data_IF_138200686519
#
_entry.id   IF_138200686519
#
_cell.length_a   1.000
_cell.length_b   1.000
_cell.length_c   1.000
_cell.angle_alpha   90.00
_cell.angle_beta   90.00
_cell.angle_gamma   90.00
#
_symmetry.space_group_name_H-M   'P 1'
#
loop_
_entity.id
_entity.type
_entity.pdbx_description
1 polymer ?
#
# COMPACT_ATOMS: atom_id res chain seq x y z
N UNK A 1 13.23 -3.45 2.53
CA UNK A 1 12.73 -2.60 1.07
C UNK A 1 13.71 -1.38 1.03
N UNK A 2 14.00 -0.87 0.01
CA UNK A 2 14.82 0.84 -0.31
C UNK A 2 13.67 1.58 0.20
N UNK A 3 14.69 2.72 1.11
CA UNK A 3 14.02 3.81 1.54
C UNK A 3 13.50 4.81 0.36
N UNK A 4 13.69 4.53 -1.12
CA UNK A 4 13.76 4.95 -1.89
C UNK A 4 12.06 4.41 -2.62
N UNK A 5 11.96 3.75 -2.62
CA UNK A 5 10.83 2.41 -2.68
C UNK A 5 9.75 2.57 -1.74
N UNK A 6 9.72 2.79 -0.29
CA UNK A 6 8.89 3.23 0.84
C UNK A 6 8.77 4.60 0.39
N UNK A 7 9.25 5.94 -0.08
CA UNK A 7 8.62 6.85 -0.32
C UNK A 7 7.62 7.15 -1.25
N UNK A 8 8.36 6.52 -2.43
CA UNK A 8 7.34 6.55 -3.62
C UNK A 8 5.91 5.75 -2.96
N UNK A 9 6.02 4.16 -2.82
CA UNK A 9 4.81 3.78 -2.21
C UNK A 9 3.85 5.04 -0.78
N UNK A 10 4.40 4.93 -0.03
CA UNK A 10 4.08 6.14 0.53
C UNK A 10 2.99 7.12 -0.16
N UNK A 11 3.81 8.10 -1.03
CA UNK A 11 3.42 8.85 -1.73
C UNK A 11 2.07 8.31 -2.69
N UNK A 12 2.66 7.52 -3.06
CA UNK A 12 1.48 6.48 -4.38
C UNK A 12 0.05 6.26 -3.11
N UNK A 13 0.38 5.78 -2.18
CA UNK A 13 -0.90 5.19 -0.95
C UNK A 13 -1.49 6.83 -0.47
N UNK A 14 -1.10 7.68 -0.43
CA UNK A 14 -1.54 8.46 -0.16
C UNK A 14 -2.34 9.17 -1.64
N UNK A 15 -1.80 9.66 -2.10
CA UNK A 15 -2.61 9.73 -3.46
C UNK A 15 -4.31 8.87 -3.63
N UNK A 16 -3.69 7.12 -3.49
CA UNK A 16 -4.53 6.51 -3.56
C UNK A 16 -5.51 6.68 -2.48
N UNK A 17 -5.40 7.04 -1.28
CA UNK A 17 -6.08 7.53 -0.27
C UNK A 17 -7.80 8.76 -0.29
N UNK A 18 -6.97 9.48 -1.56
CA UNK A 18 -7.87 10.86 -1.57
C UNK A 18 -8.48 10.43 -2.98
N UNK A 19 -8.15 9.00 -3.78
CA UNK A 19 -8.55 9.13 -5.47
C UNK A 19 -8.52 7.77 -5.64
N UNK A 20 -9.49 6.36 -5.33
CA UNK A 20 -8.77 5.36 -5.57
C UNK A 20 -9.09 5.05 -7.06
N UNK A 21 -7.65 4.56 -7.65
CA UNK A 21 -7.63 4.32 -9.18
C UNK A 21 -7.10 2.96 -9.37
N UNK A 22 -7.94 2.04 -9.78
CA UNK A 22 -7.34 0.45 -9.34
C UNK A 22 -6.40 0.34 -10.55
N UNK A 23 -6.30 1.13 -11.96
CA UNK A 23 -5.56 1.05 -13.01
C UNK A 23 -4.04 1.86 -12.71
N UNK A 24 -4.09 2.41 -11.62
CA UNK A 24 -2.91 3.06 -11.32
C UNK A 24 -2.05 1.70 -10.41
N UNK A 25 -2.90 1.15 -9.50
CA UNK A 25 -2.30 0.09 -8.58
C UNK A 25 -1.62 -1.63 -9.76
N UNK A 26 -2.75 -0.86 -10.69
CA UNK A 26 -2.07 -2.23 -11.73
C UNK A 26 -0.52 -1.91 -11.96
N UNK A 27 -0.62 -0.60 -12.96
CA UNK A 27 0.66 -0.04 -13.05
C UNK A 27 2.03 -0.12 -11.63
N UNK A 28 1.61 0.19 -10.80
CA UNK A 28 2.01 0.10 -10.17
C UNK A 28 3.05 -1.08 -9.18
N UNK A 29 2.10 -1.64 -9.55
CA UNK A 29 2.31 -3.59 -8.97
C UNK A 29 3.06 -4.16 -10.22
N UNK A 30 2.89 -3.96 -11.23
CA UNK A 30 3.48 -4.39 -12.25
C UNK A 30 5.44 -4.14 -12.29
N UNK A 31 5.65 -2.64 -11.12
CA UNK A 31 6.73 -1.95 -11.27
C UNK A 31 7.53 -2.79 -10.26
N UNK A 32 6.60 -2.83 -8.85
CA UNK A 32 6.99 -3.21 -8.01
C UNK A 32 5.98 -4.51 -7.26
N UNK A 33 6.00 -5.80 -7.32
CA UNK A 33 5.16 -6.64 -7.68
C UNK A 33 5.02 -7.10 -5.69
N UNK A 34 5.77 -7.08 -5.22
CA UNK A 34 5.93 -7.44 -3.87
C UNK A 34 5.77 -6.59 -2.71
N UNK A 35 6.12 -5.50 -3.23
CA UNK A 35 6.38 -4.33 -2.12
C UNK A 35 4.45 -3.80 -2.27
N UNK A 36 3.98 -3.49 -4.03
CA UNK A 36 2.88 -3.18 -4.28
C UNK A 36 1.49 -4.09 -3.32
N UNK A 37 2.01 -5.03 -2.70
CA UNK A 37 0.93 -6.36 -2.53
C UNK A 37 0.46 -6.48 -1.56
N UNK A 38 2.30 -6.22 -0.70
CA UNK A 38 2.18 -6.25 0.43
C UNK A 38 1.47 -5.28 1.14
N UNK A 39 1.84 -3.46 0.27
CA UNK A 39 1.01 -2.63 0.68
C UNK A 39 -0.67 -3.25 0.60
N UNK A 40 -0.81 -2.94 -0.53
CA UNK A 40 -2.51 -2.93 -0.76
C UNK A 40 -3.27 -3.82 0.38
N UNK A 41 -2.38 -5.43 0.90
CA UNK A 41 -3.25 -6.20 1.52
C UNK A 41 -2.94 -5.61 2.88
N UNK A 42 -2.05 -4.95 3.23
CA UNK A 42 -2.33 -4.39 4.57
C UNK A 42 -2.86 -3.12 4.56
N UNK A 43 -3.70 -2.59 3.51
CA UNK A 43 -4.21 -1.42 3.45
C UNK A 43 -6.13 -2.01 3.43
N UNK A 44 -5.94 -3.16 2.90
CA UNK A 44 -6.89 -3.80 2.77
C UNK A 44 -8.13 -4.01 4.01
N UNK A 45 -7.23 -4.56 5.32
CA UNK A 45 -7.56 -4.50 6.50
C UNK A 45 -7.26 -3.47 7.20
N UNK A 46 -6.73 -2.39 6.96
CA UNK A 46 -6.98 -1.03 7.09
C UNK A 46 -8.52 -0.43 7.35
N UNK A 47 -9.06 -0.09 8.26
CA UNK A 47 -10.61 0.38 8.49
C UNK A 47 -10.06 1.88 8.06
N UNK A 48 -9.24 2.58 8.17
CA UNK A 48 -8.96 4.12 8.77
C UNK A 48 -8.32 4.54 7.14
N UNK A 49 -8.14 3.51 6.54
CA UNK A 49 -7.46 3.96 5.23
C UNK A 49 -8.78 3.83 4.01
N UNK A 50 -9.71 2.79 3.86
CA UNK A 50 -10.93 3.15 2.72
C UNK A 50 -10.65 2.12 1.73
N UNK A 51 -11.64 2.39 1.14
CA UNK A 51 -11.22 1.50 -0.17
C UNK A 51 -11.08 -0.41 -0.02
N UNK A 52 -11.42 -1.09 1.55
CA UNK A 52 -11.10 -2.43 1.59
C UNK A 52 -11.33 -3.36 1.09
N UNK A 53 -12.69 -3.14 0.12
CA UNK A 53 -13.44 -4.06 -0.69
C UNK A 53 -12.63 -3.85 -1.94
N UNK A 54 -12.45 -2.96 -2.53
CA UNK A 54 -11.31 -2.68 -3.84
C UNK A 54 -9.91 -3.00 -3.82
N UNK A 55 -9.30 -2.95 -2.59
CA UNK A 55 -8.03 -3.60 -2.19
C UNK A 55 -8.34 -4.58 -2.15
N UNK A 56 -8.55 -4.90 -1.54
CA UNK A 56 -8.97 -7.03 -1.29
C UNK A 56 -9.19 -7.55 -3.09
N UNK A 57 -9.93 -7.30 -3.66
CA UNK A 57 -10.60 -7.41 -5.11
C UNK A 57 -9.26 -7.07 -5.57
N UNK A 58 -8.64 -6.59 -5.72
CA UNK A 58 -7.29 -5.94 -6.21
C UNK A 58 -5.63 -7.22 -6.31
N UNK A 59 -5.83 -6.98 -4.64
CA UNK A 59 -4.99 -8.22 -4.40
C UNK A 59 -5.33 -9.43 -4.75
N UNK A 60 -6.49 -10.04 -4.76
CA UNK A 60 -6.94 -11.37 -5.41
C UNK A 60 -7.11 -11.75 -6.84
N UNK A 61 -6.96 -10.36 -7.54
CA UNK A 61 -6.58 -10.36 -9.08
C UNK A 61 -5.21 -10.36 -9.43
N UNK A 62 -4.41 -9.38 -9.32
CA UNK A 62 -2.96 -8.93 -9.54
C UNK A 62 -1.76 -9.76 -8.90
N UNK A 63 -2.30 -10.22 -7.22
CA UNK A 63 -1.22 -10.64 -6.79
C UNK A 63 -1.88 -11.90 -6.01
N UNK A 64 -2.08 -12.74 -6.75
CA UNK A 64 -2.76 -14.21 -5.68
C UNK A 64 -1.99 -15.00 -5.36
N UNK A 65 -0.10 -14.88 -5.48
CA UNK A 65 0.69 -15.44 -4.67
C UNK A 65 0.96 -14.96 -3.06
N UNK A 66 0.74 -13.37 -3.35
CA UNK A 66 0.72 -12.37 -2.02
C UNK A 66 -0.51 -12.65 -1.24
N UNK A 67 -1.72 -13.29 -1.71
CA UNK A 67 -2.69 -14.03 -0.86
C UNK A 67 -2.72 -14.72 -0.25
N UNK A 68 -1.92 -15.78 -1.03
CA UNK A 68 -1.51 -17.07 -0.39
C UNK A 68 -0.31 -17.14 0.59
N UNK A 69 0.16 -16.41 -0.04
CA UNK A 69 1.71 -16.66 0.93
C UNK A 69 2.12 -15.31 1.49
N UNK A 70 1.48 -14.20 2.75
CA UNK A 70 1.52 -13.18 2.67
C UNK A 70 2.94 -12.90 3.88
N UNK A 71 3.58 -13.71 4.35
CA UNK A 71 4.39 -13.53 5.05
C UNK A 71 6.07 -13.85 4.30
N UNK A 72 5.90 -14.32 3.47
CA UNK A 72 7.00 -15.25 2.61
C UNK A 72 7.39 -13.64 1.68
N UNK A 73 6.45 -13.12 1.07
CA UNK A 73 6.21 -12.10 0.12
C UNK A 73 6.92 -10.51 1.01
N UNK A 74 6.41 -10.33 1.92
CA UNK A 74 6.88 -9.24 3.17
C UNK A 74 8.22 -9.72 3.48
N UNK A 75 9.17 -10.77 3.61
CA UNK A 75 10.33 -11.34 4.43
C UNK A 75 10.99 -10.93 3.07
N UNK A 76 11.00 -11.47 1.58
CA UNK A 76 11.82 -11.12 0.67
C UNK A 76 11.78 -9.51 0.30
N UNK A 77 10.88 -8.48 0.24
CA UNK A 77 10.75 -7.60 0.48
C UNK A 77 11.21 -6.58 1.18
N UNK A 78 11.41 -7.14 2.49
CA UNK A 78 11.96 -6.12 3.96
C UNK A 78 10.93 -5.67 4.51
N UNK A 79 9.49 -6.03 3.89
CA UNK A 79 8.35 -5.07 4.09
C UNK A 79 8.27 -4.89 5.60
N UNK A 80 8.19 -4.41 6.34
CA UNK A 80 7.51 -3.35 7.76
C UNK A 80 6.36 -2.98 7.91
N UNK A 81 5.47 -4.07 7.88
CA UNK A 81 3.88 -3.43 8.02
C UNK A 81 3.51 -2.22 9.36
N UNK A 82 4.48 -2.42 10.22
CA UNK A 82 4.05 -1.40 11.43
C UNK A 82 4.39 -0.01 11.31
N UNK A 83 6.00 0.34 10.52
CA UNK A 83 6.69 1.08 10.19
C UNK A 83 6.00 1.86 8.86
N UNK A 84 5.61 1.25 8.09
CA UNK A 84 4.73 1.75 6.73
C UNK A 84 3.13 2.29 7.51
N UNK A 85 2.27 1.43 8.34
CA UNK A 85 1.34 2.38 8.82
C UNK A 85 1.91 3.38 9.11
N UNK A 86 2.49 3.23 10.25
CA UNK A 86 2.90 4.64 10.84
C UNK A 86 3.24 5.58 10.36
N UNK A 87 4.00 5.76 9.24
CA UNK A 87 4.49 6.80 8.22
C UNK A 87 3.62 7.48 7.16
N UNK A 88 2.84 6.03 6.81
CA UNK A 88 1.44 6.53 5.60
C UNK A 88 0.27 7.49 7.27
N UNK A 89 0.04 6.96 7.55
CA UNK A 89 -0.71 7.78 8.81
C UNK A 89 -0.02 9.05 8.76
N UNK A 90 1.14 9.08 9.06
CA UNK A 90 1.65 10.61 9.69
C UNK A 90 1.67 11.73 8.43
N UNK A 91 1.71 11.01 7.21
CA UNK A 91 1.58 11.86 5.69
C UNK A 91 0.38 12.23 6.02
N UNK A 92 -0.91 11.59 5.76
CA UNK A 92 -1.98 11.85 5.78
C UNK A 92 -2.79 12.90 6.80
N UNK A 93 -2.14 12.48 8.02
CA UNK A 93 -2.34 13.34 8.48
C UNK A 93 -1.39 14.91 8.51
N UNK A 94 -0.41 15.23 8.64
CA UNK A 94 0.20 16.16 7.77
C UNK A 94 -0.35 17.02 6.71
N UNK A 95 -1.30 16.32 5.67
CA UNK A 95 -1.55 16.71 4.76
C UNK A 95 -3.09 17.23 5.16
N UNK A 96 -3.34 16.62 6.31
CA UNK A 96 -4.72 16.73 6.45
C UNK A 96 -5.06 18.68 7.64
N UNK A 97 -3.50 18.89 8.27
CA UNK A 97 -3.45 20.03 9.10
C UNK A 97 -3.59 21.25 8.18
N UNK A 98 -4.39 22.32 8.11
CA UNK A 98 -4.47 23.14 7.26
C UNK A 98 -3.16 24.22 7.68
N UNK A 99 -1.77 24.37 6.92
CA UNK A 99 -1.30 25.59 7.88
C UNK A 99 -1.82 27.03 8.10
N UNK A 100 -1.95 26.61 9.36
CA UNK A 100 -2.58 27.74 9.95
C UNK A 100 -1.85 29.42 10.14
#
# INVERSE_FOLDING_TARGET
>A
MNRQVEQQLLSFCTHQQARFNPGAWAEFLKANPDEGACAAATLSRARWYGHAQDLQALVRQLAPQVAQGWPAAAERCGFNREQFVSRLREQLWQRREPKR
#
